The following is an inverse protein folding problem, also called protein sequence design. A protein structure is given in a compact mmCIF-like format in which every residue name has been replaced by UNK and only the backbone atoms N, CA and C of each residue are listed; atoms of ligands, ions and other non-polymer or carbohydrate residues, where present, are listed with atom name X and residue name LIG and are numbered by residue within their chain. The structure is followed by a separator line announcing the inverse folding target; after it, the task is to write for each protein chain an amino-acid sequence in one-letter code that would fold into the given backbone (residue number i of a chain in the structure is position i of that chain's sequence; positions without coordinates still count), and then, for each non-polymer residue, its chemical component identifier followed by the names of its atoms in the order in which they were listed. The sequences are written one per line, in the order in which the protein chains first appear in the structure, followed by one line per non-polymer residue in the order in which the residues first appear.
data_IF_172314092507
#
_entry.id   IF_172314092507
#
_cell.length_a   1.000
_cell.length_b   1.000
_cell.length_c   1.000
_cell.angle_alpha   90.00
_cell.angle_beta   90.00
_cell.angle_gamma   90.00
#
_symmetry.space_group_name_H-M   'P 1'
#
loop_
_entity.id
_entity.type
_entity.pdbx_description
1 polymer ?
#
# COMPACT_ATOMS: atom_id res chain seq x y z
N UNK A 1 31.16 66.24 -17.40
CA UNK A 1 29.60 65.76 -16.70
C UNK A 1 29.01 64.72 -18.21
N UNK A 2 29.38 63.72 -18.09
CA UNK A 2 28.57 62.54 -18.80
C UNK A 2 28.65 61.33 -17.95
N UNK A 3 27.69 60.81 -17.23
CA UNK A 3 27.60 59.56 -16.66
C UNK A 3 26.32 58.71 -17.07
N UNK A 4 27.22 57.96 -17.58
CA UNK A 4 25.84 56.53 -18.48
C UNK A 4 24.89 55.95 -17.66
N UNK A 5 23.44 55.61 -17.68
CA UNK A 5 22.76 54.81 -17.19
C UNK A 5 23.27 53.28 -17.16
N UNK A 6 23.42 51.95 -16.61
CA UNK A 6 23.33 51.28 -16.21
C UNK A 6 22.47 50.67 -15.82
N UNK A 7 21.43 49.63 -16.51
CA UNK A 7 20.43 49.10 -16.18
C UNK A 7 20.52 47.92 -14.74
N UNK A 8 19.28 48.17 -13.95
CA UNK A 8 19.31 47.17 -12.80
C UNK A 8 18.34 45.86 -13.53
N UNK A 9 18.90 44.51 -13.18
CA UNK A 9 17.81 43.24 -13.63
C UNK A 9 16.40 42.85 -13.28
N UNK A 10 15.45 42.95 -13.51
CA UNK A 10 14.31 42.59 -12.26
C UNK A 10 14.74 41.24 -11.71
N UNK A 11 15.01 40.72 -10.67
CA UNK A 11 14.59 39.85 -9.68
C UNK A 11 13.79 39.47 -9.74
N UNK A 12 12.87 38.10 -10.52
CA UNK A 12 11.88 37.22 -10.31
C UNK A 12 11.59 37.16 -8.41
N UNK A 13 10.54 37.61 -7.85
CA UNK A 13 10.23 37.97 -6.33
C UNK A 13 9.45 36.68 -6.12
N UNK A 14 10.28 35.14 -5.86
CA UNK A 14 9.80 34.24 -5.23
C UNK A 14 8.39 34.36 -4.58
N UNK A 15 7.39 33.51 -5.04
CA UNK A 15 6.27 33.10 -4.50
C UNK A 15 6.10 32.76 -2.69
N UNK A 16 5.65 33.60 -1.67
CA UNK A 16 5.92 33.32 -0.38
C UNK A 16 5.12 31.74 0.20
N UNK A 17 6.17 30.83 0.83
CA UNK A 17 5.33 30.02 1.76
C UNK A 17 5.32 31.16 2.95
N UNK A 18 3.59 30.38 3.33
CA UNK A 18 2.86 30.95 4.24
C UNK A 18 3.89 30.38 5.47
N UNK A 19 3.93 31.31 6.27
CA UNK A 19 4.48 31.33 7.73
C UNK A 19 3.93 29.71 8.60
N UNK A 20 4.98 28.76 8.52
CA UNK A 20 4.75 27.79 9.65
C UNK A 20 4.66 27.56 10.86
N UNK A 21 2.92 28.14 11.70
CA UNK A 21 3.42 28.32 12.88
C UNK A 21 4.52 28.19 13.90
N UNK A 22 5.02 28.44 15.18
CA UNK A 22 5.74 27.59 15.61
C UNK A 22 4.97 27.15 16.98
N UNK A 23 4.98 25.78 16.67
CA UNK A 23 4.22 24.83 17.38
C UNK A 23 5.80 24.11 18.27
N UNK A 24 5.06 24.18 19.66
CA UNK A 24 6.78 23.18 20.15
C UNK A 24 7.02 22.27 19.10
N UNK A 25 8.25 21.97 18.88
CA UNK A 25 8.46 20.29 18.47
C UNK A 25 8.32 19.17 18.71
N UNK A 26 7.60 18.43 18.38
CA UNK A 26 7.40 17.02 19.24
C UNK A 26 8.26 16.56 19.00
N UNK A 27 8.99 15.58 20.08
CA UNK A 27 10.14 14.79 20.08
C UNK A 27 9.50 13.98 20.71
N UNK A 28 10.24 13.22 19.36
CA UNK A 28 9.55 11.53 19.21
C UNK A 28 11.18 10.61 19.92
N UNK A 29 11.12 10.45 20.86
CA UNK A 29 12.34 9.31 21.69
C UNK A 29 11.80 7.71 22.04
N UNK A 30 12.88 7.13 21.46
CA UNK A 30 12.93 5.45 21.64
C UNK A 30 12.32 5.26 20.21
N UNK A 31 11.21 3.93 20.51
CA UNK A 31 10.82 2.90 19.68
C UNK A 31 10.13 4.08 18.73
N UNK A 32 9.17 5.36 19.33
CA UNK A 32 8.40 6.41 17.99
C UNK A 32 9.29 6.59 17.73
N UNK A 33 10.74 7.05 17.82
CA UNK A 33 11.61 8.12 16.90
C UNK A 33 12.32 7.19 16.07
N UNK A 34 12.82 5.63 16.30
CA UNK A 34 13.05 4.77 15.47
C UNK A 34 11.94 4.61 14.26
N UNK A 35 10.57 4.57 14.64
CA UNK A 35 9.43 3.94 13.84
C UNK A 35 9.09 5.26 12.65
N UNK A 36 9.38 6.22 12.86
CA UNK A 36 9.21 7.58 12.43
C UNK A 36 10.21 7.62 11.17
N UNK A 37 11.69 7.39 11.82
CA UNK A 37 13.18 7.80 11.16
C UNK A 37 12.92 6.21 10.08
N UNK A 38 12.46 5.12 10.33
CA UNK A 38 12.98 3.89 9.28
C UNK A 38 11.77 3.91 8.53
N UNK A 39 10.66 4.28 9.15
CA UNK A 39 8.92 4.24 7.71
C UNK A 39 8.33 5.52 7.66
N UNK A 40 8.61 6.56 8.33
CA UNK A 40 7.55 7.49 7.63
C UNK A 40 8.30 8.86 7.13
N UNK A 41 9.01 8.81 7.72
CA UNK A 41 10.26 9.99 7.22
C UNK A 41 10.45 10.06 6.03
N UNK A 42 10.34 11.15 4.95
CA UNK A 42 11.31 11.45 3.77
C UNK A 42 12.26 11.03 3.97
N UNK A 43 13.03 10.22 3.01
CA UNK A 43 14.53 10.03 3.02
C UNK A 43 14.93 10.22 1.40
N UNK A 44 16.04 11.23 1.05
CA UNK A 44 17.11 11.44 -0.26
C UNK A 44 16.71 9.86 -0.90
N UNK A 45 17.52 9.84 -1.56
CA UNK A 45 18.11 9.24 -3.12
C UNK A 45 19.57 7.86 -2.13
N UNK A 46 20.03 9.06 -1.12
CA UNK A 46 21.11 8.03 -0.57
C UNK A 46 20.23 7.26 0.52
N UNK A 47 19.50 7.47 0.91
CA UNK A 47 18.65 6.97 2.32
C UNK A 47 18.89 7.79 3.72
N UNK A 48 19.08 8.73 3.42
CA UNK A 48 19.45 10.11 4.39
C UNK A 48 18.18 10.52 5.11
N UNK A 49 17.48 10.78 6.16
CA UNK A 49 16.19 11.55 6.45
C UNK A 49 16.22 12.63 5.75
N UNK A 50 15.24 13.52 5.34
CA UNK A 50 15.17 14.85 5.22
C UNK A 50 14.30 15.37 5.98
N UNK A 51 13.09 14.65 6.56
CA UNK A 51 12.39 14.88 7.82
C UNK A 51 12.71 14.17 8.90
N UNK A 52 12.72 15.01 9.99
CA UNK A 52 13.09 14.91 11.18
C UNK A 52 12.24 15.00 12.11
N UNK A 53 11.35 15.45 11.76
CA UNK A 53 10.04 15.95 12.99
C UNK A 53 9.08 15.39 12.58
N UNK A 54 7.40 15.23 13.12
CA UNK A 54 6.40 15.50 12.67
C UNK A 54 5.41 16.08 11.91
N UNK A 55 6.30 17.11 12.38
CA UNK A 55 5.28 18.34 12.04
C UNK A 55 5.69 18.82 10.53
N UNK A 56 7.39 18.35 9.87
CA UNK A 56 7.32 18.33 8.54
C UNK A 56 6.91 17.62 8.15
N UNK A 57 6.65 16.10 8.30
CA UNK A 57 5.38 15.13 7.78
C UNK A 57 4.37 15.57 7.12
N UNK A 58 3.55 16.28 8.48
CA UNK A 58 2.59 16.47 8.59
C UNK A 58 2.01 17.92 7.27
N UNK A 59 3.33 18.22 7.42
CA UNK A 59 3.34 19.99 6.16
C UNK A 59 3.01 19.10 4.89
N UNK A 60 4.41 18.44 4.75
CA UNK A 60 4.45 17.47 3.37
C UNK A 60 3.26 16.60 3.31
N UNK A 61 2.37 16.14 4.01
CA UNK A 61 1.42 15.01 4.07
C UNK A 61 -0.13 16.17 3.27
N UNK A 62 -0.25 17.19 4.44
CA UNK A 62 -1.19 18.08 4.13
C UNK A 62 -1.44 19.12 2.73
N UNK A 63 0.11 19.36 2.28
CA UNK A 63 0.03 19.72 1.05
C UNK A 63 -0.19 18.76 -0.37
N UNK A 64 0.30 17.43 0.03
CA UNK A 64 0.40 16.32 -0.75
C UNK A 64 -1.17 16.05 -0.76
N UNK A 65 -1.73 15.61 -0.37
CA UNK A 65 -3.62 15.74 0.07
C UNK A 65 -4.36 16.96 -0.71
N UNK A 66 -3.78 17.96 -0.55
CA UNK A 66 -4.81 19.39 -1.21
C UNK A 66 -4.60 18.90 -2.20
N UNK A 67 -3.74 18.65 -3.06
CA UNK A 67 -3.38 19.01 -4.50
C UNK A 67 -4.46 18.64 -5.54
N UNK A 68 -5.31 17.41 -5.52
CA UNK A 68 -5.90 17.52 -5.86
C UNK A 68 -6.95 18.10 -5.99
N UNK A 69 -7.33 19.35 -5.03
CA UNK A 69 -8.09 20.67 -5.37
C UNK A 69 -7.81 21.34 -6.32
N UNK A 70 -9.16 22.12 -6.84
CA UNK A 70 -9.08 22.85 -8.44
C UNK A 70 -8.21 23.93 -8.66
N UNK A 71 -8.19 24.53 -7.36
CA UNK A 71 -7.67 26.12 -7.58
C UNK A 71 -6.59 26.54 -6.33
N UNK A 72 -5.56 27.02 -6.80
CA UNK A 72 -4.81 27.60 -6.00
C UNK A 72 -5.36 28.12 -4.39
N UNK A 73 -6.15 28.76 -4.17
CA UNK A 73 -6.96 29.37 -2.91
C UNK A 73 -7.58 28.22 -2.56
N UNK A 74 -7.99 26.94 -3.06
CA UNK A 74 -8.92 25.93 -2.48
C UNK A 74 -7.44 24.84 -1.82
N UNK A 75 -6.56 24.71 -2.13
CA UNK A 75 -5.39 23.51 -1.96
C UNK A 75 -4.81 24.53 -1.49
N UNK A 76 -4.77 26.03 -0.95
CA UNK A 76 -4.17 26.38 0.45
C UNK A 76 -5.00 26.30 1.64
N UNK A 77 -6.57 26.90 1.54
CA UNK A 77 -7.43 26.85 2.12
C UNK A 77 -7.25 25.57 3.09
N UNK A 78 -7.31 24.12 2.48
CA UNK A 78 -7.21 22.48 2.84
C UNK A 78 -6.33 22.03 3.22
N UNK A 79 -5.37 22.73 2.63
CA UNK A 79 -3.34 21.98 3.14
C UNK A 79 -3.33 22.53 4.61
N UNK A 80 -3.96 24.32 5.09
CA UNK A 80 -3.96 24.87 6.47
C UNK A 80 -5.07 23.65 7.53
N UNK A 81 -6.06 23.31 6.46
CA UNK A 81 -7.13 22.16 7.44
C UNK A 81 -6.46 21.05 7.72
N UNK A 82 -6.04 20.34 6.56
CA UNK A 82 -5.43 18.93 6.68
C UNK A 82 -4.16 19.01 7.61
N UNK A 83 -3.26 20.15 7.89
CA UNK A 83 -2.30 20.23 8.81
C UNK A 83 -2.44 20.10 10.12
N UNK A 84 -3.47 21.15 10.47
CA UNK A 84 -4.48 21.16 11.55
C UNK A 84 -4.86 20.05 12.17
N UNK A 85 -5.68 19.22 11.45
CA UNK A 85 -5.96 17.98 11.76
C UNK A 85 -5.19 17.04 12.02
N UNK A 86 -3.99 16.83 11.65
CA UNK A 86 -2.63 15.64 11.49
C UNK A 86 -2.07 16.39 12.86
N UNK A 87 -2.04 17.83 12.84
CA UNK A 87 -1.12 18.27 13.78
C UNK A 87 -1.48 17.40 15.29
N UNK A 88 -0.85 17.24 16.56
CA UNK A 88 -0.56 17.15 17.53
C UNK A 88 -1.39 15.43 17.92
N UNK A 89 -1.32 14.88 16.59
CA UNK A 89 -1.84 13.32 16.83
C UNK A 89 -2.99 13.03 16.46
N UNK A 90 -4.47 14.16 16.46
CA UNK A 90 -5.91 14.64 16.35
C UNK A 90 -6.20 13.58 15.22
N UNK A 91 -5.44 13.52 14.14
CA UNK A 91 -5.91 12.77 13.50
C UNK A 91 -4.50 11.78 12.93
N UNK A 92 -4.36 10.17 13.16
CA UNK A 92 -3.84 9.55 12.46
C UNK A 92 -4.18 8.62 10.67
N UNK A 93 -3.61 9.28 9.51
CA UNK A 93 -4.20 8.69 8.28
C UNK A 93 -3.33 7.32 8.82
N UNK A 94 -3.84 6.15 7.87
CA UNK A 94 -2.89 5.28 7.38
C UNK A 94 -1.55 5.44 7.02
N UNK A 95 -0.95 4.48 7.47
CA UNK A 95 0.39 4.81 7.12
C UNK A 95 1.69 4.76 5.86
N UNK A 96 0.18 4.11 5.15
CA UNK A 96 0.68 4.54 3.63
C UNK A 96 0.64 5.97 3.18
N UNK A 97 -0.33 6.73 3.90
CA UNK A 97 -0.78 7.94 3.28
C UNK A 97 0.66 8.78 3.97
N UNK A 98 0.85 8.62 5.14
CA UNK A 98 2.26 9.10 5.81
C UNK A 98 3.62 9.01 5.11
N UNK A 99 3.75 8.22 5.03
CA UNK A 99 4.94 7.54 3.89
C UNK A 99 4.90 8.17 2.90
N UNK A 100 3.83 8.57 1.69
CA UNK A 100 3.90 8.27 0.61
C UNK A 100 3.45 10.01 -0.09
N UNK A 101 2.22 10.83 1.07
CA UNK A 101 1.37 11.82 -0.18
C UNK A 101 2.85 12.90 0.07
N UNK A 102 2.75 13.74 -0.61
CA UNK A 102 3.86 14.78 -1.19
C UNK A 102 4.92 14.61 -1.57
N UNK A 103 5.40 13.34 -1.59
CA UNK A 103 6.37 12.62 -1.91
C UNK A 103 7.36 12.59 -3.23
N UNK A 104 5.96 12.59 -4.04
CA UNK A 104 6.51 12.73 -5.90
C UNK A 104 6.89 11.07 -6.10
N UNK A 105 6.30 10.37 -5.59
CA UNK A 105 6.42 8.87 -5.79
C UNK A 105 5.42 8.32 -6.19
N UNK A 106 5.46 7.37 -7.16
CA UNK A 106 4.19 6.65 -7.60
C UNK A 106 3.91 5.11 -6.92
N UNK A 107 3.19 5.56 -5.65
CA UNK A 107 2.78 5.04 -4.11
C UNK A 107 1.34 4.69 -4.58
N UNK A 108 0.82 3.80 -3.92
CA UNK A 108 -0.99 4.07 -3.48
C UNK A 108 -0.97 4.47 -1.93
N UNK A 109 -1.97 5.13 -1.97
CA UNK A 109 -2.55 5.89 -0.62
C UNK A 109 -3.29 5.04 -0.38
N UNK A 110 -4.31 3.98 -0.78
CA UNK A 110 -4.74 3.15 -0.03
C UNK A 110 -3.95 1.55 0.25
N UNK A 111 -3.90 1.39 1.82
CA UNK A 111 -3.84 0.39 2.38
C UNK A 111 -4.52 -0.69 1.83
N UNK A 112 -5.47 -1.19 1.55
CA UNK A 112 -6.74 -2.45 1.48
C UNK A 112 -6.88 -2.73 0.11
N UNK A 113 -6.59 -3.60 -0.73
CA UNK A 113 -7.22 -3.97 -2.25
C UNK A 113 -8.04 -5.29 -2.11
N UNK A 114 -9.18 -5.34 -2.66
CA UNK A 114 -10.06 -6.72 -2.90
C UNK A 114 -9.76 -6.69 -4.75
N UNK A 115 -9.14 -7.74 -5.28
CA UNK A 115 -9.55 -7.79 -6.70
C UNK A 115 -10.32 -8.93 -6.66
N UNK A 116 -10.89 -9.06 -8.19
CA UNK A 116 -11.42 -10.42 -8.66
C UNK A 116 -11.33 -11.67 -8.09
N UNK A 117 -11.70 -12.42 -8.04
CA UNK A 117 -11.60 -13.82 -8.20
C UNK A 117 -10.61 -14.31 -9.63
N UNK A 118 -9.80 -14.98 -9.82
CA UNK A 118 -9.19 -15.28 -10.69
C UNK A 118 -9.82 -16.29 -11.67
N UNK A 119 -9.81 -16.05 -13.23
CA UNK A 119 -10.80 -16.76 -13.80
C UNK A 119 -9.60 -18.12 -13.62
N UNK A 120 -10.83 -19.36 -13.78
CA UNK A 120 -10.31 -21.10 -13.69
C UNK A 120 -9.42 -21.12 -14.85
N UNK A 121 -8.67 -20.62 -15.71
CA UNK A 121 -7.37 -21.12 -16.45
C UNK A 121 -6.34 -20.02 -15.88
N UNK A 122 -4.71 -20.62 -16.50
CA UNK A 122 -3.55 -20.45 -16.28
C UNK A 122 -3.35 -18.95 -16.47
N UNK A 123 -3.96 -18.75 -17.82
CA UNK A 123 -3.81 -16.85 -17.88
C UNK A 123 -4.84 -16.11 -16.91
N UNK A 124 -5.98 -16.59 -16.54
CA UNK A 124 -6.62 -15.90 -15.96
C UNK A 124 -6.16 -15.76 -14.29
N UNK A 125 -5.18 -16.84 -13.74
CA UNK A 125 -4.43 -16.88 -12.66
C UNK A 125 -3.07 -15.89 -12.90
N UNK A 126 -2.36 -15.92 -14.05
CA UNK A 126 -1.43 -15.37 -14.03
C UNK A 126 -1.45 -13.97 -14.23
N UNK A 127 -2.98 -13.78 -14.63
CA UNK A 127 -3.12 -11.81 -14.85
C UNK A 127 -3.87 -11.61 -13.98
N UNK A 128 -4.49 -12.11 -12.99
CA UNK A 128 -4.57 -11.72 -11.60
C UNK A 128 -3.18 -11.44 -10.82
N UNK A 129 -2.51 -12.47 -10.88
CA UNK A 129 -1.30 -12.37 -10.27
C UNK A 129 -0.48 -11.09 -10.69
N UNK A 130 -0.65 -10.76 -11.63
CA UNK A 130 0.08 -9.54 -12.39
C UNK A 130 -0.33 -8.63 -11.31
N UNK A 131 -1.51 -8.45 -11.81
CA UNK A 131 -2.17 -7.31 -11.22
C UNK A 131 -2.35 -6.84 -9.36
N UNK A 132 -2.48 -7.85 -8.86
CA UNK A 132 -1.54 -8.40 -7.58
C UNK A 132 -0.16 -8.06 -7.25
N UNK A 133 1.03 -8.37 -7.83
CA UNK A 133 1.91 -7.51 -7.97
C UNK A 133 2.34 -6.22 -7.93
N UNK A 134 1.54 -5.69 -9.09
CA UNK A 134 1.46 -4.66 -9.47
C UNK A 134 1.08 -3.30 -8.06
N UNK A 135 -0.14 -3.84 -7.65
CA UNK A 135 -0.26 -3.06 -6.28
C UNK A 135 0.29 -3.25 -5.09
N UNK A 136 1.09 -4.47 -5.23
CA UNK A 136 1.90 -4.70 -4.28
C UNK A 136 3.25 -3.73 -4.13
N UNK A 137 3.25 -3.18 -5.44
CA UNK A 137 4.55 -2.98 -5.90
C UNK A 137 4.84 -1.73 -5.08
N UNK A 138 3.47 -0.95 -5.48
CA UNK A 138 2.67 0.28 -5.16
C UNK A 138 2.95 0.69 -3.50
N UNK A 139 2.69 -0.51 -2.71
CA UNK A 139 2.47 -1.00 -1.05
C UNK A 139 1.56 -1.69 -1.00
N UNK A 140 0.25 -1.25 -1.70
CA UNK A 140 -1.09 -1.79 -1.25
C UNK A 140 -0.94 -3.31 -0.76
N UNK A 141 -1.75 -4.13 0.10
CA UNK A 141 -2.03 -5.68 0.37
C UNK A 141 -3.31 -5.36 -0.04
N UNK A 142 -3.57 -7.13 -0.87
CA UNK A 142 -4.59 -7.80 -1.94
C UNK A 142 -4.80 -8.93 -0.80
N UNK A 143 -6.42 -8.89 -1.37
CA UNK A 143 -6.95 -10.17 -0.78
C UNK A 143 -7.83 -10.43 -1.92
N UNK A 144 -7.60 -11.83 -2.27
CA UNK A 144 -8.11 -13.21 -3.61
C UNK A 144 -9.27 -13.94 -3.20
N UNK A 145 -10.04 -13.81 -3.05
CA UNK A 145 -10.70 -15.35 -3.41
C UNK A 145 -10.83 -16.26 -4.24
N UNK A 146 -10.31 -17.49 -4.10
CA UNK A 146 -9.57 -18.49 -5.04
C UNK A 146 -10.86 -19.75 -5.32
N UNK A 147 -11.86 -19.57 -5.04
CA UNK A 147 -13.19 -20.60 -4.69
C UNK A 147 -13.89 -20.74 -6.17
N UNK A 148 -12.79 -19.67 -7.75
CA UNK A 148 -13.06 -19.21 -8.55
C UNK A 148 -12.82 -20.84 -9.31
N UNK A 149 -11.26 -21.04 -8.53
CA UNK A 149 -10.55 -22.28 -9.39
C UNK A 149 -10.82 -23.92 -9.16
N UNK A 150 -10.76 -24.55 -10.02
CA UNK A 150 -11.26 -26.05 -9.71
C UNK A 150 -10.69 -26.53 -8.98
N UNK A 151 -11.28 -27.58 -7.88
CA UNK A 151 -11.18 -28.38 -7.20
C UNK A 151 -9.87 -29.52 -7.88
N UNK A 152 -8.68 -29.97 -6.69
CA UNK A 152 -7.79 -30.88 -6.98
C UNK A 152 -8.26 -32.03 -7.63
N UNK A 153 -7.60 -32.62 -8.46
CA UNK A 153 -7.96 -33.73 -9.36
C UNK A 153 -8.79 -33.69 -10.19
N UNK A 154 -9.77 -32.47 -10.45
CA UNK A 154 -10.68 -31.87 -11.52
C UNK A 154 -10.08 -32.30 -13.35
N UNK A 155 -10.66 -32.88 -13.95
CA UNK A 155 -9.84 -33.14 -15.81
C UNK A 155 -10.19 -32.20 -16.11
N UNK A 156 -8.67 -32.20 -16.60
CA UNK A 156 -8.60 -30.75 -17.76
C UNK A 156 -8.46 -31.13 -19.33
N UNK A 157 -9.81 -31.32 -20.14
CA UNK A 157 -9.86 -32.15 -21.65
C UNK A 157 -8.46 -31.33 -22.35
N UNK A 158 -8.23 -30.01 -21.82
CA UNK A 158 -7.48 -29.92 -22.96
C UNK A 158 -5.99 -30.22 -23.19
N UNK A 159 -5.64 -30.64 -21.96
CA UNK A 159 -4.51 -31.28 -21.71
C UNK A 159 -4.10 -32.89 -21.22
N UNK A 160 -5.05 -33.88 -21.27
CA UNK A 160 -5.85 -34.74 -20.69
C UNK A 160 -4.65 -34.83 -19.65
N UNK A 161 -4.98 -34.39 -18.06
CA UNK A 161 -4.56 -34.25 -17.05
C UNK A 161 -5.49 -33.94 -16.10
N UNK A 162 -5.25 -33.74 -14.50
CA UNK A 162 -5.64 -33.08 -13.64
C UNK A 162 -5.36 -32.30 -12.97
N UNK A 163 -6.02 -31.30 -12.13
CA UNK A 163 -5.89 -30.02 -11.60
C UNK A 163 -5.05 -29.97 -10.30
N UNK A 164 -4.19 -29.19 -10.39
CA UNK A 164 -3.21 -29.27 -8.89
C UNK A 164 -4.42 -28.52 -7.54
N UNK A 165 -5.47 -27.64 -8.05
CA UNK A 165 -6.59 -27.25 -7.00
C UNK A 165 -5.88 -25.45 -6.64
N UNK A 166 -6.58 -25.06 -6.16
CA UNK A 166 -6.44 -23.48 -5.45
C UNK A 166 -4.87 -23.34 -4.62
N UNK A 167 -4.85 -24.64 -3.78
CA UNK A 167 -4.09 -24.31 -2.41
C UNK A 167 -2.49 -24.55 -3.61
N UNK A 168 -2.29 -24.92 -4.29
CA UNK A 168 -0.77 -24.89 -5.14
C UNK A 168 -0.61 -23.58 -5.71
N UNK A 169 -1.92 -23.16 -6.76
CA UNK A 169 -1.50 -21.94 -6.91
C UNK A 169 -1.49 -20.84 -5.48
N UNK A 170 -2.05 -21.10 -4.74
CA UNK A 170 -1.89 -20.21 -3.18
C UNK A 170 -0.41 -20.17 -2.76
N UNK A 171 0.43 -20.94 -2.95
CA UNK A 171 1.88 -20.91 -3.17
C UNK A 171 3.02 -20.18 -3.66
N UNK A 172 2.19 -19.69 -5.21
CA UNK A 172 2.59 -19.34 -6.31
C UNK A 172 2.38 -17.54 -5.86
N UNK A 173 0.98 -17.62 -5.28
CA UNK A 173 0.70 -16.25 -4.66
C UNK A 173 1.62 -15.92 -3.36
N UNK A 174 1.47 -16.54 -2.62
CA UNK A 174 2.51 -16.42 -1.39
C UNK A 174 4.45 -16.23 -1.49
N UNK A 175 4.88 -17.34 -2.60
CA UNK A 175 5.75 -17.03 -2.97
C UNK A 175 6.14 -15.75 -3.65
N UNK A 176 4.83 -15.18 -4.87
CA UNK A 176 5.28 -13.95 -4.87
C UNK A 176 5.00 -12.74 -4.27
N UNK A 177 4.84 -12.62 -3.07
CA UNK A 177 4.22 -11.94 -1.79
C UNK A 177 5.39 -11.88 -0.97
N UNK A 178 6.36 -12.78 -0.42
CA UNK A 178 6.83 -13.13 0.23
C UNK A 178 8.55 -12.48 -0.15
N UNK A 179 8.54 -13.45 -1.68
CA UNK A 179 9.73 -13.20 -1.66
C UNK A 179 10.69 -12.96 -2.91
N UNK A 180 9.69 -12.33 -4.06
CA UNK A 180 9.51 -11.63 -5.30
C UNK A 180 9.80 -10.46 -5.01
N UNK A 181 8.19 -9.71 -4.51
CA UNK A 181 7.43 -8.44 -4.24
C UNK A 181 8.51 -7.73 -2.78
N UNK A 182 9.39 -6.96 -2.83
CA UNK A 182 9.63 -6.11 -2.05
C UNK A 182 9.63 -4.39 -2.27
N UNK A 183 8.52 -3.77 -1.78
CA UNK A 183 8.72 -2.37 -1.88
C UNK A 183 9.87 -1.61 -1.66
N UNK A 184 10.98 -1.67 -2.32
CA UNK A 184 12.27 -0.88 -2.54
C UNK A 184 12.99 -1.44 -0.66
N UNK A 185 12.90 -3.27 -0.57
CA UNK A 185 13.23 -3.44 0.38
C UNK A 185 12.98 -2.37 1.77
N UNK A 186 12.01 -1.75 1.96
CA UNK A 186 11.25 -1.17 3.03
C UNK A 186 10.34 -2.02 3.63
N UNK A 187 9.20 -2.31 3.45
CA UNK A 187 8.19 -2.96 3.41
C UNK A 187 7.36 -4.13 2.83
N UNK A 188 7.26 -5.36 2.95
CA UNK A 188 6.67 -6.36 2.43
C UNK A 188 5.61 -6.38 1.95
N UNK A 189 5.19 -7.24 1.04
CA UNK A 189 3.69 -7.49 0.87
C UNK A 189 2.97 -8.04 1.70
N UNK A 190 1.43 -7.78 1.65
CA UNK A 190 0.39 -8.09 2.40
C UNK A 190 -0.30 -9.12 1.80
N UNK A 191 -0.93 -10.55 1.91
CA UNK A 191 -1.77 -11.11 1.24
C UNK A 191 -3.05 -11.66 1.83
N UNK A 192 -4.04 -11.63 1.72
CA UNK A 192 -4.96 -12.93 1.89
C UNK A 192 -5.68 -13.10 1.17
N UNK A 193 -5.56 -14.76 1.16
CA UNK A 193 -6.18 -15.55 0.56
C UNK A 193 -7.39 -16.37 1.22
N UNK A 194 -8.41 -16.57 0.30
CA UNK A 194 -9.81 -16.54 0.90
C UNK A 194 -10.17 -18.19 0.04
N UNK A 195 -10.73 -18.98 0.40
CA UNK A 195 -12.16 -20.01 0.07
C UNK A 195 -13.43 -19.78 0.52
N UNK A 196 -14.45 -20.73 -0.14
CA UNK A 196 -15.93 -20.30 0.45
C UNK A 196 -15.77 -22.03 1.04
N UNK A 197 -16.97 -21.76 2.51
CA UNK A 197 -16.72 -22.97 3.03
C UNK A 197 -17.34 -24.05 1.69
N UNK A 198 -17.78 -23.81 1.29
CA UNK A 198 -18.94 -25.13 0.56
C UNK A 198 -17.55 -25.12 -0.99
N UNK A 199 -16.36 -25.22 -0.98
CA UNK A 199 -15.35 -25.37 -1.76
C UNK A 199 -14.74 -27.01 -1.49
N UNK A 200 -14.78 -27.66 -2.76
CA UNK A 200 -14.52 -29.02 -2.19
C UNK A 200 -13.12 -29.25 -1.81
N UNK A 201 -11.83 -27.89 -1.74
CA UNK A 201 -10.92 -28.31 -1.27
C UNK A 201 -10.60 -27.57 0.07
N UNK A 202 -11.96 -27.18 0.58
CA UNK A 202 -11.62 -26.44 1.75
C UNK A 202 -11.02 -26.84 2.84
N UNK A 203 -10.87 -28.35 3.21
CA UNK A 203 -10.25 -29.21 3.70
C UNK A 203 -8.88 -29.12 3.55
N UNK A 204 -8.55 -29.06 2.51
CA UNK A 204 -6.98 -28.91 2.19
C UNK A 204 -6.64 -27.52 2.33
N UNK A 205 -7.84 -26.39 2.52
CA UNK A 205 -7.19 -24.97 2.57
C UNK A 205 -6.78 -25.30 4.09
N UNK A 206 -7.41 -25.44 5.32
CA UNK A 206 -7.82 -25.12 6.75
C UNK A 206 -6.76 -25.78 7.17
N UNK A 207 -5.87 -26.99 6.42
CA UNK A 207 -5.07 -28.23 7.30
C UNK A 207 -3.65 -27.11 6.22
N UNK A 208 -3.49 -26.71 5.20
CA UNK A 208 -2.60 -26.42 4.28
C UNK A 208 -0.95 -26.11 5.18
N UNK A 209 -1.42 -25.04 6.28
CA UNK A 209 -0.03 -24.05 6.98
C UNK A 209 -0.21 -25.35 8.26
N UNK A 210 -0.40 -26.02 8.14
CA UNK A 210 0.09 -27.37 9.25
C UNK A 210 1.47 -27.43 8.89
N UNK A 211 2.10 -27.85 7.43
CA UNK A 211 3.07 -27.74 6.84
C UNK A 211 3.77 -26.31 6.75
N UNK A 212 4.72 -25.90 7.89
CA UNK A 212 5.36 -24.71 7.60
C UNK A 212 6.31 -24.16 6.90
N UNK A 213 6.09 -25.35 5.58
CA UNK A 213 6.98 -24.64 3.98
C UNK A 213 5.85 -24.05 3.54
N UNK A 214 4.72 -24.48 3.76
CA UNK A 214 3.66 -24.14 2.47
C UNK A 214 2.99 -22.26 2.81
N UNK A 215 2.44 -21.71 2.02
CA UNK A 215 1.91 -20.70 1.86
C UNK A 215 2.32 -20.23 3.33
N UNK A 216 3.53 -19.58 3.61
CA UNK A 216 4.15 -18.77 4.65
C UNK A 216 3.76 -17.25 4.47
N UNK A 217 3.36 -16.46 3.58
CA UNK A 217 3.02 -15.06 3.12
C UNK A 217 1.72 -14.62 2.48
N UNK A 218 0.83 -15.75 2.93
CA UNK A 218 -0.66 -15.04 3.58
C UNK A 218 -1.04 -15.58 4.19
N UNK A 219 -2.04 -14.52 4.44
CA UNK A 219 -3.55 -14.69 5.59
C UNK A 219 -4.13 -15.93 4.99
N UNK A 220 -4.51 -16.50 5.76
CA UNK A 220 -5.72 -17.64 5.16
C UNK A 220 -7.27 -17.28 5.76
N UNK A 221 -8.27 -17.23 4.72
CA UNK A 221 -9.62 -17.23 5.78
C UNK A 221 -10.47 -17.89 4.93
N UNK A 222 -11.79 -18.78 5.64
CA UNK A 222 -13.01 -19.51 4.93
C UNK A 222 -13.56 -18.05 4.97
N UNK A 223 -14.61 -18.42 3.92
CA UNK A 223 -15.74 -17.59 3.64
C UNK A 223 -16.65 -18.18 3.78
N UNK A 224 -17.42 -17.86 5.18
CA UNK A 224 -18.36 -19.06 6.04
C UNK A 224 -19.80 -18.32 5.21
N UNK A 225 -20.62 -19.41 4.86
CA UNK A 225 -21.67 -19.11 4.47
C UNK A 225 -22.93 -19.19 5.53
N UNK A 226 -23.91 -18.16 5.05
CA UNK A 226 -25.46 -18.63 6.24
C UNK A 226 -25.69 -19.84 6.08
N UNK A 227 -26.08 -20.54 4.97
CA UNK A 227 -26.28 -21.86 5.45
C UNK A 227 -25.70 -23.13 6.14
N UNK A 228 -24.18 -22.97 6.26
CA UNK A 228 -23.29 -23.41 7.00
C UNK A 228 -23.56 -22.91 8.54
N UNK A 229 -23.36 -21.64 8.59
CA UNK A 229 -23.82 -21.41 10.18
C UNK A 229 -25.23 -21.88 10.43
N UNK A 230 -26.51 -21.76 9.63
CA UNK A 230 -27.53 -22.55 10.15
C UNK A 230 -27.41 -24.36 10.18
N UNK A 231 -26.65 -24.91 9.57
CA UNK A 231 -26.68 -25.96 9.77
C UNK A 231 -25.74 -26.33 11.18
N UNK A 232 -25.12 -25.86 11.84
CA UNK A 232 -24.55 -26.33 12.75
C UNK A 232 -24.84 -25.78 13.95
#
# INVERSE_FOLDING_TARGET
MTAVQSGTVATVQDGGTAPVPEVGRTILEGIRGKVFSDRYALKNERGEPIEHTPEEMWARVARGIAAVEATPEKQQYWEGRFYEVLSDFKFVPGGRILAGAGTGHKVTYYNCYVIPSPEDSRGGILDNLKVMTEIMARGGGVGINLSSLRPRGSYIKTVNGTASGPCSWAELYSVATGDVIQQGGSRRGALMLMINDSHPDVEEFINVKRDLKRINHANLSVCVSDPFMAAV
#
